data_IF_114870232733
#
_entry.id   IF_114870232733
#
_cell.length_a   1.000
_cell.length_b   1.000
_cell.length_c   1.000
_cell.angle_alpha   90.00
_cell.angle_beta   90.00
_cell.angle_gamma   90.00
#
_symmetry.space_group_name_H-M   'P 1'
#
loop_
_entity.id
_entity.type
_entity.pdbx_description
1 polymer ?
#
# COMPACT_ATOMS: atom_id res chain seq x y z
N UNK A 1 -22.72 -8.42 16.39
CA UNK A 1 -21.35 -8.19 15.69
C UNK A 1 -21.36 -7.38 16.62
N UNK A 2 -20.01 -7.80 17.44
CA UNK A 2 -19.16 -6.41 18.21
C UNK A 2 -18.55 -4.94 17.42
N UNK A 3 -18.94 -4.26 18.09
CA UNK A 3 -19.01 -2.42 17.12
C UNK A 3 -17.23 -2.93 16.79
N UNK A 4 -17.15 -2.00 15.71
CA UNK A 4 -15.92 -1.93 15.36
C UNK A 4 -15.32 -1.00 16.12
N UNK A 5 -14.27 -0.44 16.12
CA UNK A 5 -13.40 0.44 17.02
C UNK A 5 -12.45 1.11 16.49
N UNK A 6 -12.66 2.14 15.25
CA UNK A 6 -11.61 2.78 14.71
C UNK A 6 -10.87 3.71 15.63
N UNK A 7 -9.23 3.06 15.36
CA UNK A 7 -8.29 3.95 16.39
C UNK A 7 -7.83 5.08 16.05
N UNK A 8 -7.20 4.69 14.59
CA UNK A 8 -6.23 5.92 13.63
C UNK A 8 -7.20 5.44 12.20
N UNK A 9 -6.72 6.47 11.14
CA UNK A 9 -7.09 6.53 9.91
C UNK A 9 -6.31 7.25 9.44
N UNK A 10 -5.95 7.09 8.24
CA UNK A 10 -4.77 8.25 7.36
C UNK A 10 -5.39 7.87 5.51
N UNK A 11 -5.07 8.66 4.49
CA UNK A 11 -4.88 8.22 3.23
C UNK A 11 -2.93 8.17 2.84
N UNK A 12 -2.71 7.07 2.14
CA UNK A 12 -1.38 7.36 1.46
C UNK A 12 -1.44 7.89 -0.18
N UNK A 13 -0.59 8.56 0.00
CA UNK A 13 -0.24 9.54 -1.68
C UNK A 13 0.22 8.37 -2.08
N UNK A 14 0.09 7.74 -3.53
CA UNK A 14 0.83 6.87 -4.05
C UNK A 14 1.64 8.05 -5.08
N UNK A 15 2.81 7.31 -5.47
CA UNK A 15 3.63 8.03 -6.52
C UNK A 15 3.12 8.17 -7.62
N UNK A 16 3.52 9.56 -8.57
CA UNK A 16 1.90 9.49 -10.03
C UNK A 16 2.68 8.64 -10.92
N UNK A 17 3.63 7.69 -11.05
CA UNK A 17 4.10 6.61 -12.23
C UNK A 17 3.19 4.75 -11.31
N UNK A 18 2.52 4.90 -10.26
CA UNK A 18 1.88 3.76 -9.64
C UNK A 18 1.19 3.14 -10.73
N UNK A 19 0.18 3.89 -11.79
CA UNK A 19 -0.48 3.22 -13.07
C UNK A 19 -0.61 4.03 -13.84
N UNK A 20 -0.73 3.77 -15.19
CA UNK A 20 -0.94 4.58 -16.76
C UNK A 20 -1.87 5.44 -16.43
N UNK A 21 -2.74 5.64 -15.50
CA UNK A 21 -4.06 6.43 -14.90
C UNK A 21 -3.91 7.91 -14.03
N UNK A 22 -2.40 7.47 -13.10
CA UNK A 22 -1.85 8.70 -12.41
C UNK A 22 -1.36 9.47 -13.27
N UNK A 23 -1.36 10.47 -12.68
CA UNK A 23 -0.57 11.73 -13.40
C UNK A 23 -0.46 12.86 -12.25
N UNK A 24 -0.25 14.12 -12.82
CA UNK A 24 -0.07 15.38 -12.12
C UNK A 24 -1.36 16.11 -11.51
N UNK A 25 -2.48 15.81 -12.52
CA UNK A 25 -3.95 16.13 -12.02
C UNK A 25 -4.58 14.90 -11.16
N UNK A 26 -4.11 13.44 -10.97
CA UNK A 26 -4.77 12.58 -10.85
C UNK A 26 -3.65 11.99 -9.75
N UNK A 27 -4.10 12.04 -8.64
CA UNK A 27 -3.52 11.43 -7.47
C UNK A 27 -4.06 10.40 -7.35
N UNK A 28 -2.93 9.40 -6.70
CA UNK A 28 -3.79 7.89 -6.22
C UNK A 28 -3.70 7.71 -4.90
N UNK A 29 -4.68 7.31 -4.31
CA UNK A 29 -4.33 6.81 -3.21
C UNK A 29 -4.84 5.54 -2.60
N UNK A 30 -4.37 5.43 -1.60
CA UNK A 30 -4.51 4.65 -0.86
C UNK A 30 -5.25 4.29 0.57
N UNK A 31 -6.48 3.83 1.27
CA UNK A 31 -7.22 4.47 2.44
C UNK A 31 -6.57 3.27 3.27
N UNK A 32 -5.86 3.21 4.68
CA UNK A 32 -5.62 2.77 5.76
C UNK A 32 -6.31 3.05 6.94
N UNK A 33 -6.79 1.68 7.51
CA UNK A 33 -7.66 2.45 8.96
C UNK A 33 -6.84 1.59 9.68
N UNK A 34 -6.77 1.56 10.97
CA UNK A 34 -6.34 0.55 12.12
C UNK A 34 -7.67 0.90 13.38
N UNK A 35 -8.47 -0.49 12.78
CA UNK A 35 -9.19 -1.06 13.65
C UNK A 35 -8.90 -2.00 15.32
N UNK A 36 -9.23 -1.48 16.14
CA UNK A 36 -8.66 -2.57 17.53
C UNK A 36 -8.42 -3.70 17.49
N UNK A 37 -9.63 -4.66 16.45
CA UNK A 37 -9.49 -5.92 17.25
C UNK A 37 -9.06 -6.57 15.26
N UNK A 38 -8.69 -5.66 14.44
CA UNK A 38 -7.92 -5.92 13.11
C UNK A 38 -6.28 -5.66 12.98
N UNK A 39 -6.25 -4.31 13.57
CA UNK A 39 -4.55 -3.99 13.18
C UNK A 39 -5.08 -3.30 12.10
N UNK A 40 -4.11 -2.91 11.44
CA UNK A 40 -3.52 -1.77 10.08
C UNK A 40 -4.08 -2.46 9.06
N UNK A 41 -4.56 -1.83 8.50
CA UNK A 41 -5.54 -2.58 6.80
C UNK A 41 -5.37 -1.72 6.25
N UNK A 42 -6.09 -2.09 4.81
CA UNK A 42 -6.59 -0.93 3.72
C UNK A 42 -7.62 -1.74 3.63
N UNK A 43 -8.83 -0.51 3.24
CA UNK A 43 -9.90 -0.88 2.95
C UNK A 43 -10.66 -2.04 1.73
N UNK A 44 -9.44 -2.06 1.09
CA UNK A 44 -10.05 -2.95 -0.12
C UNK A 44 -8.74 -3.82 0.20
N UNK A 45 -9.51 -5.19 -0.52
CA UNK A 45 -8.76 -6.68 -0.58
C UNK A 45 -7.37 -6.59 -1.20
N UNK A 46 -7.57 -6.10 -2.05
CA UNK A 46 -6.56 -6.03 -3.49
C UNK A 46 -5.78 -4.51 -3.07
N UNK A 47 -4.12 -4.43 -4.53
CA UNK A 47 -3.66 -3.02 -4.12
C UNK A 47 -4.01 -2.02 -4.27
N UNK A 48 -4.91 -1.03 -3.53
CA UNK A 48 -5.59 0.15 -3.69
C UNK A 48 -5.17 1.17 -4.52
N UNK A 49 -5.41 1.34 -5.89
CA UNK A 49 -4.84 2.57 -6.43
C UNK A 49 -5.13 3.35 -6.70
N UNK A 50 -6.68 4.18 -6.40
CA UNK A 50 -8.01 4.72 -6.17
C UNK A 50 -7.48 6.12 -6.21
N UNK A 51 -8.33 6.82 -7.42
CA UNK A 51 -8.57 8.30 -7.06
C UNK A 51 -9.09 8.63 -6.07
N UNK A 52 -9.45 9.79 -5.81
CA UNK A 52 -10.17 10.33 -4.13
C UNK A 52 -11.55 10.28 -4.00
N UNK A 53 -11.80 10.11 -5.28
CA UNK A 53 -13.56 9.99 -5.53
C UNK A 53 -14.12 8.48 -5.06
N UNK A 54 -12.95 7.86 -5.81
CA UNK A 54 -13.26 6.14 -5.71
C UNK A 54 -13.03 6.10 -4.18
N UNK A 55 -12.13 6.48 -3.12
CA UNK A 55 -12.06 6.46 -1.79
C UNK A 55 -13.21 6.13 -1.17
N UNK A 56 -13.80 7.74 -1.93
CA UNK A 56 -14.97 8.05 -0.91
C UNK A 56 -16.07 7.36 -1.11
N UNK A 57 -15.87 6.57 -2.12
CA UNK A 57 -17.67 6.16 -2.75
C UNK A 57 -17.15 4.87 -1.74
N UNK A 58 -15.62 4.32 -1.87
CA UNK A 58 -15.68 3.15 -0.64
C UNK A 58 -16.12 3.17 0.78
N UNK A 59 -15.43 4.17 1.42
CA UNK A 59 -15.88 5.14 2.75
C UNK A 59 -17.13 4.71 3.06
N UNK A 60 -18.05 5.40 1.98
CA UNK A 60 -19.78 5.13 2.47
C UNK A 60 -20.31 4.26 1.81
N UNK A 61 -19.70 3.39 0.72
CA UNK A 61 -20.18 2.06 0.94
C UNK A 61 -20.06 1.11 2.27
N UNK A 62 -18.65 1.31 3.01
CA UNK A 62 -18.48 0.24 3.94
C UNK A 62 -17.85 0.49 5.21
N UNK A 63 -18.16 1.90 5.68
CA UNK A 63 -17.97 2.23 7.10
C UNK A 63 -19.41 3.38 7.23
N UNK A 64 -19.49 4.10 6.43
CA UNK A 64 -20.54 5.25 6.46
C UNK A 64 -21.79 4.52 6.82
N UNK A 65 -22.21 3.71 6.57
CA UNK A 65 -23.36 2.28 6.72
C UNK A 65 -23.14 1.89 7.88
N UNK A 66 -22.10 1.46 8.23
CA UNK A 66 -21.78 1.27 10.06
C UNK A 66 -21.81 2.63 10.88
N UNK A 67 -21.73 3.37 10.73
CA UNK A 67 -21.89 4.71 11.26
C UNK A 67 -23.48 5.02 11.61
N UNK A 68 -24.48 4.48 10.73
CA UNK A 68 -25.52 4.08 10.62
C UNK A 68 -26.34 2.95 11.61
N UNK A 69 -25.62 2.40 11.63
CA UNK A 69 -26.18 1.06 12.24
C UNK A 69 -25.10 0.84 13.83
N UNK A 70 -25.01 1.95 13.72
CA UNK A 70 -24.23 2.33 15.62
C UNK A 70 -22.86 0.87 15.70
N UNK A 71 -22.42 0.54 14.60
CA UNK A 71 -21.76 -0.81 14.83
C UNK A 71 -19.90 -0.18 14.38
N UNK A 72 -20.32 1.39 14.05
CA UNK A 72 -18.71 1.73 14.20
C UNK A 72 -18.72 3.26 14.99
N UNK A 73 -17.53 2.74 16.22
CA UNK A 73 -16.85 3.88 17.12
C UNK A 73 -15.80 4.39 16.47
N UNK A 74 -15.67 5.71 16.89
CA UNK A 74 -13.77 6.20 16.75
C UNK A 74 -13.49 6.44 18.04
N UNK A 75 -12.33 5.93 18.36
CA UNK A 75 -12.09 5.87 19.83
C UNK A 75 -12.96 5.61 20.68
N UNK A 76 -13.51 5.19 20.67
CA UNK A 76 -14.63 4.33 21.72
C UNK A 76 -15.74 5.34 21.50
N UNK A 77 -15.69 6.33 20.66
CA UNK A 77 -16.85 7.11 20.58
C UNK A 77 -17.50 7.26 19.49
N UNK A 78 -19.39 6.99 19.17
CA UNK A 78 -19.92 6.85 18.17
C UNK A 78 -20.28 7.84 17.34
N UNK A 79 -19.73 8.11 16.00
CA UNK A 79 -19.80 9.34 14.97
C UNK A 79 -20.81 9.05 13.84
N UNK A 80 -21.43 10.32 13.29
CA UNK A 80 -22.37 10.32 12.53
C UNK A 80 -21.48 10.09 11.28
N UNK A 81 -22.43 9.62 10.25
CA UNK A 81 -21.93 9.50 8.59
C UNK A 81 -21.62 10.23 7.89
N UNK A 82 -22.12 11.54 8.14
CA UNK A 82 -21.31 13.06 7.40
C UNK A 82 -20.19 13.36 8.39
N UNK A 83 -20.13 13.19 9.49
CA UNK A 83 -19.04 13.38 10.43
C UNK A 83 -17.67 12.60 9.98
N UNK A 84 -18.05 11.43 9.80
CA UNK A 84 -17.28 10.22 9.08
C UNK A 84 -16.43 10.58 7.69
N UNK A 85 -17.74 10.89 6.67
CA UNK A 85 -16.89 11.35 5.76
C UNK A 85 -16.23 12.87 5.87
N UNK A 86 -16.69 13.69 6.41
CA UNK A 86 -15.81 14.74 6.86
C UNK A 86 -14.56 14.48 7.03
N UNK A 87 -14.18 13.69 7.73
CA UNK A 87 -13.04 12.76 8.65
C UNK A 87 -12.01 12.71 7.56
N UNK A 88 -12.37 12.10 6.40
CA UNK A 88 -11.80 10.98 5.45
C UNK A 88 -11.68 12.31 4.19
N UNK A 89 -12.36 13.09 4.12
CA UNK A 89 -12.13 14.47 2.45
C UNK A 89 -10.76 14.95 3.47
N UNK A 90 -10.73 15.31 4.92
CA UNK A 90 -9.55 16.08 5.63
C UNK A 90 -8.31 15.33 4.98
N UNK A 91 -8.04 13.78 5.33
CA UNK A 91 -7.31 12.82 5.20
C UNK A 91 -6.68 12.82 3.52
N UNK A 92 -7.67 12.92 2.57
CA UNK A 92 -7.48 12.61 1.27
C UNK A 92 -7.10 14.25 0.75
N UNK A 93 -7.22 15.64 1.26
CA UNK A 93 -6.35 16.56 1.48
C UNK A 93 -5.09 16.78 2.20
N UNK A 94 -4.48 15.73 3.14
CA UNK A 94 -3.45 16.11 4.01
C UNK A 94 -3.16 14.42 3.83
N UNK A 95 -2.83 13.81 2.70
CA UNK A 95 -2.27 12.39 2.77
C UNK A 95 -0.79 12.07 3.22
N UNK A 96 -0.40 11.03 3.71
CA UNK A 96 0.80 10.83 4.12
C UNK A 96 1.61 10.26 2.59
N UNK A 97 2.56 11.36 1.98
CA UNK A 97 3.57 10.44 0.78
C UNK A 97 3.79 9.03 1.18
N UNK A 98 3.77 8.00 0.11
CA UNK A 98 4.74 6.56 0.28
C UNK A 98 6.04 6.60 0.91
N UNK A 99 6.65 7.76 0.41
CA UNK A 99 8.06 7.95 0.69
C UNK A 99 8.36 7.92 2.52
N UNK A 100 7.18 8.40 2.58
CA UNK A 100 7.19 9.27 4.07
C UNK A 100 6.50 8.32 5.17
N UNK A 101 5.75 7.02 4.54
CA UNK A 101 4.86 6.39 5.33
C UNK A 101 6.30 5.80 6.66
N UNK A 102 7.34 5.30 5.80
CA UNK A 102 7.99 4.94 7.15
C UNK A 102 8.33 6.00 8.51
N UNK A 103 8.68 7.11 8.01
CA UNK A 103 9.02 8.18 8.91
C UNK A 103 8.27 9.10 9.69
N UNK A 104 6.38 8.64 9.10
CA UNK A 104 5.68 9.81 9.61
C UNK A 104 5.01 8.88 10.05
N UNK A 105 4.53 7.44 9.88
CA UNK A 105 3.39 6.47 10.58
C UNK A 105 4.19 5.49 11.28
N UNK A 106 5.61 5.12 10.71
CA UNK A 106 6.39 3.98 11.31
C UNK A 106 5.76 2.47 10.67
N UNK A 107 5.41 2.89 9.53
CA UNK A 107 5.32 1.88 8.09
C UNK A 107 6.00 1.34 7.02
N UNK A 108 6.02 0.37 6.88
CA UNK A 108 6.32 -0.25 6.03
C UNK A 108 5.20 -0.91 4.74
N UNK A 109 4.84 -0.82 3.89
CA UNK A 109 3.34 -0.97 2.84
C UNK A 109 4.42 -2.14 1.99
N UNK A 110 3.59 -3.23 1.86
CA UNK A 110 4.19 -4.22 1.19
C UNK A 110 2.80 -4.98 0.30
N UNK A 111 2.80 -4.96 -0.94
CA UNK A 111 2.05 -5.80 -1.59
C UNK A 111 1.88 -7.14 -1.86
N UNK A 112 1.37 -8.01 -0.93
CA UNK A 112 1.70 -9.60 -1.31
C UNK A 112 0.55 -10.44 -2.05
N UNK A 113 1.27 -10.72 -3.46
CA UNK A 113 0.37 -11.63 -4.30
C UNK A 113 0.67 -13.14 -4.15
N UNK A 114 -0.27 -13.74 -4.05
CA UNK A 114 -0.20 -15.40 -3.64
C UNK A 114 -1.19 -15.75 -4.88
N UNK A 115 -0.80 -17.16 -5.83
CA UNK A 115 -1.29 -18.02 -6.71
C UNK A 115 -0.99 -19.09 -6.53
N UNK A 116 -2.04 -20.32 -6.93
CA UNK A 116 -1.58 -21.71 -7.13
C UNK A 116 -0.97 -21.49 -8.63
N UNK A 117 0.54 -22.13 -8.71
CA UNK A 117 1.67 -22.01 -9.92
C UNK A 117 0.26 -22.57 -10.99
N UNK A 118 0.25 -22.27 -12.23
CA UNK A 118 0.14 -22.59 -13.34
C UNK A 118 0.29 -21.92 -14.59
N UNK A 119 0.97 -22.87 -15.66
CA UNK A 119 1.22 -22.10 -16.87
C UNK A 119 0.57 -21.01 -17.60
N UNK A 120 -0.59 -21.16 -17.49
CA UNK A 120 -1.87 -19.74 -18.05
C UNK A 120 -1.62 -19.00 -16.94
N UNK A 121 -0.98 -18.62 -15.81
CA UNK A 121 -1.32 -17.65 -14.96
C UNK A 121 0.46 -16.87 -15.55
N UNK A 122 1.21 -17.71 -15.94
CA UNK A 122 2.80 -17.37 -16.53
C UNK A 122 2.67 -16.74 -18.01
N UNK A 123 1.89 -17.06 -18.50
CA UNK A 123 1.39 -16.91 -19.86
C UNK A 123 0.36 -15.66 -20.41
N UNK A 124 0.11 -15.21 -19.30
CA UNK A 124 -0.95 -14.15 -19.14
C UNK A 124 -0.13 -13.12 -20.08
N UNK A 125 -1.21 -12.42 -20.95
CA UNK A 125 -0.89 -11.32 -21.89
C UNK A 125 -1.33 -10.22 -20.92
N UNK A 126 -0.67 -8.83 -21.01
CA UNK A 126 -1.27 -7.59 -20.83
C UNK A 126 -2.09 -7.14 -21.31
N UNK A 127 -3.63 -6.71 -20.75
CA UNK A 127 -4.67 -6.00 -22.03
C UNK A 127 -4.12 -4.65 -22.71
N UNK A 128 -3.02 -3.80 -22.64
CA UNK A 128 -2.45 -2.64 -22.43
C UNK A 128 -1.87 -2.29 -23.87
N UNK A 129 -2.13 -1.33 -24.65
CA UNK A 129 -1.18 -0.92 -25.48
C UNK A 129 0.06 -0.61 -24.98
N UNK A 130 1.55 -1.09 -25.52
CA UNK A 130 3.18 -0.71 -24.61
C UNK A 130 3.28 -0.66 -22.78
N UNK A 131 2.78 -2.29 -22.43
CA UNK A 131 3.13 -2.39 -21.46
C UNK A 131 4.90 -2.60 -21.24
N UNK A 132 4.96 -2.59 -20.00
CA UNK A 132 6.34 -2.13 -19.44
C UNK A 132 6.58 -3.99 -19.60
N UNK A 133 5.26 -5.27 -19.10
CA UNK A 133 5.50 -6.53 -19.28
C UNK A 133 4.99 -6.89 -20.42
N UNK A 134 5.18 -7.54 -21.33
CA UNK A 134 4.45 -8.30 -22.54
C UNK A 134 3.47 -9.61 -22.00
N UNK A 135 3.69 -10.05 -20.60
CA UNK A 135 3.21 -10.98 -20.04
C UNK A 135 3.82 -11.26 -18.49
N UNK A 136 3.13 -11.80 -17.66
CA UNK A 136 3.02 -11.95 -16.28
C UNK A 136 4.47 -12.93 -15.81
N UNK A 137 4.30 -13.82 -16.70
CA UNK A 137 5.36 -14.06 -16.35
C UNK A 137 7.41 -13.71 -16.68
N UNK A 138 7.19 -12.50 -17.74
CA UNK A 138 8.11 -11.92 -17.52
C UNK A 138 8.44 -10.78 -16.38
N UNK A 139 7.55 -9.95 -15.65
CA UNK A 139 7.60 -9.70 -14.64
C UNK A 139 7.98 -10.30 -13.68
N UNK A 140 7.60 -11.56 -13.38
CA UNK A 140 7.98 -12.81 -12.29
C UNK A 140 9.53 -12.72 -12.59
N UNK A 141 9.90 -13.18 -13.88
CA UNK A 141 11.29 -13.19 -14.44
C UNK A 141 12.26 -12.15 -13.60
N UNK A 142 12.12 -10.85 -14.15
CA UNK A 142 12.59 -9.74 -13.43
C UNK A 142 12.82 -9.35 -11.89
N UNK A 143 11.61 -9.76 -11.23
CA UNK A 143 11.37 -9.17 -9.87
C UNK A 143 11.38 -10.43 -9.07
N UNK A 144 11.67 -11.44 -9.34
CA UNK A 144 11.54 -12.87 -9.18
C UNK A 144 10.12 -13.49 -8.11
N UNK A 145 9.90 -14.50 -7.61
CA UNK A 145 8.77 -14.83 -6.52
C UNK A 145 9.59 -16.05 -5.56
N UNK A 146 8.35 -16.12 -4.57
CA UNK A 146 9.12 -16.91 -3.49
C UNK A 146 8.10 -18.55 -4.01
N UNK A 147 8.64 -19.65 -4.05
CA UNK A 147 7.76 -20.96 -3.99
C UNK A 147 7.71 -21.79 -2.93
N UNK A 148 6.74 -22.21 -2.44
CA UNK A 148 6.33 -22.74 -1.26
C UNK A 148 5.63 -24.12 -1.83
N UNK A 149 6.15 -25.02 -1.29
CA UNK A 149 5.31 -26.07 -1.08
C UNK A 149 3.92 -26.23 -0.45
N UNK A 150 2.48 -26.10 -1.45
CA UNK A 150 1.35 -26.31 -0.67
C UNK A 150 1.23 -27.36 0.52
N UNK A 151 0.93 -26.84 1.85
CA UNK A 151 1.08 -27.41 2.68
C UNK A 151 -0.81 -28.16 3.50
N UNK A 152 -1.72 -27.55 2.09
CA UNK A 152 -2.70 -27.62 2.38
C UNK A 152 -3.69 -29.10 1.95
N UNK A 153 -2.81 -30.59 2.15
CA UNK A 153 -3.55 -31.45 2.29
C UNK A 153 -3.27 -32.24 0.72
N UNK A 154 -2.72 -31.64 -0.66
CA UNK A 154 -2.81 -31.70 -1.74
C UNK A 154 -1.49 -31.50 -2.36
N UNK A 155 -0.65 -33.08 -2.57
CA UNK A 155 0.37 -33.31 -2.87
C UNK A 155 0.52 -32.61 -4.15
N UNK A 156 1.73 -32.29 -4.78
CA UNK A 156 1.79 -30.76 -5.96
C UNK A 156 1.45 -29.72 -6.50
N UNK A 157 0.49 -28.96 -5.38
CA UNK A 157 0.33 -28.23 -5.36
C UNK A 157 1.42 -26.88 -5.09
N UNK A 158 2.10 -26.02 -5.82
CA UNK A 158 2.85 -24.99 -5.34
C UNK A 158 2.34 -23.67 -5.23
N UNK A 159 2.46 -23.28 -4.08
CA UNK A 159 2.09 -21.83 -4.14
C UNK A 159 3.29 -20.92 -4.01
N UNK A 160 2.71 -19.80 -5.01
CA UNK A 160 3.60 -19.02 -5.85
C UNK A 160 3.40 -17.52 -4.99
N UNK A 161 4.54 -16.68 -4.15
CA UNK A 161 4.39 -15.60 -3.61
C UNK A 161 5.26 -14.45 -4.21
N UNK A 162 4.55 -13.73 -4.83
CA UNK A 162 5.08 -11.82 -5.26
C UNK A 162 4.91 -10.96 -3.87
N UNK A 163 6.34 -10.64 -3.34
CA UNK A 163 6.29 -9.51 -2.62
C UNK A 163 6.76 -8.65 -2.89
N UNK A 164 6.23 -7.26 -3.06
CA UNK A 164 7.01 -5.88 -3.73
C UNK A 164 6.81 -4.64 -2.24
N UNK A 165 7.90 -4.16 -1.89
CA UNK A 165 7.70 -3.00 -1.30
C UNK A 165 7.28 -1.88 -2.06
N UNK A 166 5.90 -1.00 -1.26
CA UNK A 166 5.45 0.05 -2.46
C UNK A 166 6.54 1.23 -2.37
N UNK A 167 7.36 1.24 -1.16
CA UNK A 167 8.40 2.57 -1.33
C UNK A 167 9.81 2.27 -2.33
N UNK A 168 9.94 1.02 -2.31
CA UNK A 168 10.87 1.03 -3.30
C UNK A 168 10.97 1.22 -4.71
N UNK A 169 11.99 1.58 -5.07
CA UNK A 169 12.32 2.13 -6.86
C UNK A 169 11.03 1.22 -7.99
N UNK A 170 10.04 2.34 -8.45
CA UNK A 170 8.81 1.32 -9.02
C UNK A 170 8.20 0.55 -8.29
N UNK A 171 8.13 0.46 -7.08
CA UNK A 171 7.62 -0.69 -6.32
C UNK A 171 6.24 -0.81 -6.04
N UNK A 172 5.63 0.31 -5.94
CA UNK A 172 4.42 0.67 -6.58
C UNK A 172 3.46 0.53 -7.82
N UNK A 173 4.56 0.99 -8.87
CA UNK A 173 3.59 0.69 -9.73
C UNK A 173 3.82 -0.83 -10.47
N UNK A 174 5.23 -1.94 -10.05
CA UNK A 174 5.47 -2.92 -9.72
C UNK A 174 4.06 -3.89 -9.16
N UNK A 175 3.59 -3.83 -8.48
CA UNK A 175 2.47 -3.85 -7.60
C UNK A 175 1.03 -3.95 -8.64
N UNK A 176 1.27 -2.93 -8.98
CA UNK A 176 0.36 -2.10 -9.50
C UNK A 176 -0.33 -3.21 -10.68
N UNK A 177 1.05 -3.29 -11.61
CA UNK A 177 0.98 -4.46 -12.97
C UNK A 177 0.76 -5.58 -12.40
N UNK A 178 1.10 -6.23 -11.22
CA UNK A 178 0.84 -7.49 -10.48
C UNK A 178 -0.53 -7.67 -10.50
N UNK A 179 -0.99 -7.06 -9.78
CA UNK A 179 -2.60 -6.53 -9.96
C UNK A 179 -3.33 -6.66 -10.95
N UNK A 180 -2.94 -5.71 -12.33
CA UNK A 180 -3.93 -5.86 -13.37
C UNK A 180 -3.65 -7.60 -13.84
N UNK A 181 -2.55 -7.48 -14.11
CA UNK A 181 -2.14 -9.17 -14.47
C UNK A 181 -3.51 -10.22 -14.05
N UNK A 182 -3.25 -10.34 -12.05
CA UNK A 182 -4.09 -11.28 -11.20
C UNK A 182 -5.66 -11.11 -11.29
N UNK A 183 -6.14 -9.57 -11.79
CA UNK A 183 -7.32 -9.28 -11.60
C UNK A 183 -8.52 -9.89 -12.17
N UNK A 184 -8.21 -10.72 -13.60
CA UNK A 184 -9.01 -11.30 -14.20
C UNK A 184 -10.07 -12.10 -13.36
N UNK A 185 -11.11 -12.34 -13.94
CA UNK A 185 -12.04 -13.14 -13.53
C UNK A 185 -11.86 -14.56 -13.71
N UNK A 186 -11.56 -14.93 -15.21
CA UNK A 186 -10.95 -16.14 -16.23
C UNK A 186 -9.73 -17.00 -14.96
N UNK A 187 -9.21 -16.36 -14.40
CA UNK A 187 -8.03 -16.79 -13.13
C UNK A 187 -8.47 -17.18 -11.46
N UNK A 188 -9.96 -16.35 -11.28
CA UNK A 188 -9.52 -16.11 -9.75
C UNK A 188 -9.53 -17.00 -9.12
N UNK A 189 -10.19 -18.33 -9.56
CA UNK A 189 -9.88 -19.43 -8.52
C UNK A 189 -8.63 -20.10 -8.43
N UNK A 190 -7.73 -19.24 -9.25
CA UNK A 190 -6.22 -20.01 -8.94
C UNK A 190 -5.48 -18.27 -7.93
N UNK A 191 -6.07 -17.56 -7.93
CA UNK A 191 -5.58 -16.59 -6.85
C UNK A 191 -6.19 -16.78 -5.72
N UNK A 192 -4.73 -16.77 -4.79
CA UNK A 192 -4.83 -16.74 -3.34
C UNK A 192 -5.66 -15.57 -2.93
N UNK A 193 -4.32 -14.72 -2.94
CA UNK A 193 -4.91 -12.97 -2.40
C UNK A 193 -3.65 -12.04 -3.31
N UNK A 194 -3.93 -11.24 -3.43
CA UNK A 194 -3.94 -9.89 -3.87
C UNK A 194 -4.46 -9.00 -2.43
N UNK A 195 -2.84 -8.13 -1.78
CA UNK A 195 -3.84 -7.67 -0.85
C UNK A 195 -2.22 -6.23 -0.37
N UNK A 196 -2.08 -5.83 0.54
CA UNK A 196 -1.27 -4.98 1.31
C UNK A 196 -1.01 -5.30 2.61
N UNK A 197 0.07 -6.03 3.30
CA UNK A 197 0.32 -5.85 4.25
C UNK A 197 1.64 -4.77 4.92
N UNK A 198 0.92 -4.40 6.04
CA UNK A 198 1.31 -3.32 6.83
C UNK A 198 2.76 -3.13 7.85
N UNK A 199 3.43 -3.30 7.59
CA UNK A 199 4.84 -3.83 8.64
C UNK A 199 4.97 -2.63 9.22
N UNK A 200 5.41 -3.01 10.61
CA UNK A 200 6.12 -2.10 11.61
C UNK A 200 7.07 -1.81 10.73
N UNK A 201 7.92 -0.40 11.29
CA UNK A 201 9.29 -0.57 10.93
C UNK A 201 9.89 -0.59 12.09
N UNK A 202 10.99 -1.32 12.92
CA UNK A 202 11.95 -1.30 13.90
C UNK A 202 12.11 0.20 13.81
N UNK A 203 12.43 0.80 15.61
CA UNK A 203 13.04 2.38 15.58
C UNK A 203 14.33 2.02 15.00
N UNK A 204 14.91 1.26 14.84
CA UNK A 204 16.63 1.23 14.98
C UNK A 204 16.61 1.51 13.04
N UNK A 205 16.34 1.11 12.50
CA UNK A 205 16.28 1.06 11.18
C UNK A 205 16.34 1.92 10.16
N UNK A 206 16.11 3.22 10.67
CA UNK A 206 16.03 4.75 10.22
C UNK A 206 17.80 4.75 9.41
N UNK A 207 18.25 5.01 8.19
CA UNK A 207 19.34 5.79 7.74
C UNK A 207 19.66 6.58 8.56
N UNK A 208 21.13 6.86 9.33
CA UNK A 208 21.59 7.88 9.57
C UNK A 208 21.73 8.84 8.24
N UNK A 209 21.37 9.81 8.30
CA UNK A 209 22.08 11.07 7.34
C UNK A 209 20.73 12.02 7.11
N UNK A 210 21.06 12.81 8.18
CA UNK A 210 20.69 14.01 7.63
C UNK A 210 21.53 15.13 9.03
N UNK A 211 22.76 15.05 9.21
CA UNK A 211 23.48 15.73 10.12
C UNK A 211 23.30 16.97 9.35
N UNK A 212 22.66 18.10 9.29
CA UNK A 212 23.63 19.22 8.40
C UNK A 212 24.97 19.42 8.91
N UNK A 213 25.60 19.92 8.11
CA UNK A 213 27.09 19.86 8.14
C UNK A 213 26.77 21.35 8.22
N UNK A 214 27.03 22.15 9.96
CA UNK A 214 27.66 23.08 10.31
C UNK A 214 28.79 24.02 9.56
N UNK A 215 28.60 25.09 8.67
CA UNK A 215 29.53 25.05 8.75
C UNK A 215 31.22 25.73 9.69
N UNK A 216 32.40 25.13 9.76
CA UNK A 216 33.34 25.25 10.40
C UNK A 216 33.52 26.34 10.10
N UNK A 217 33.49 27.64 11.29
CA UNK A 217 33.75 28.65 11.86
C UNK A 217 35.34 28.27 12.06
N UNK A 218 36.27 28.66 11.17
CA UNK A 218 37.70 28.89 11.68
C UNK A 218 37.96 29.95 11.86
N UNK A 219 38.31 30.62 13.89
CA UNK A 219 38.89 31.15 14.35
C UNK A 219 40.01 30.88 14.58
N UNK A 220 40.58 31.56 15.24
CA UNK A 220 42.27 31.80 15.73
C UNK A 220 42.95 31.13 15.24
N UNK A 221 44.38 30.91 14.86
CA UNK A 221 45.06 32.32 15.77
C UNK A 221 46.18 32.68 15.03
N UNK A 222 47.26 34.13 14.70
CA UNK A 222 47.69 34.82 16.04
C UNK A 222 48.35 35.89 15.65
N UNK A 223 49.10 36.44 17.12
CA UNK A 223 49.34 37.94 17.14
C UNK A 223 50.98 37.71 17.26
N UNK A 224 51.92 39.36 16.08
CA UNK A 224 53.17 39.01 16.02
C UNK A 224 53.05 40.45 16.08
N UNK A 225 53.86 41.39 16.99
CA UNK A 225 54.20 42.40 17.08
C UNK A 225 55.74 42.82 16.26
N UNK A 226 55.41 43.97 15.22
CA UNK A 226 57.05 44.41 15.24
C UNK A 226 56.50 46.17 14.50
#
# INVERSE_FOLDING_TARGET
>A
MAAINELDAFCVALPQNVSPFAGPDNEMFMPVVFDEHVGRHTLDSHVPTEPAWAVISQICLRRAVLCVDRSLVVNGRPISPESYIKRWRERLARPVPLSRLALDKGLRAVAVFQWRHSPAIAGRTANWVNPPFARFGDLLAEHGCISEPSTAGHPGLCVRTLQVDLAAPHGAQIAWWADDFLSSSAISDQVISRRVDLHQVPFDAQPASFHSAAPLSSHEAEPATF
#
